data_IF_112341360472
#
_entry.id   IF_112341360472
#
_cell.length_a   1.000
_cell.length_b   1.000
_cell.length_c   1.000
_cell.angle_alpha   90.00
_cell.angle_beta   90.00
_cell.angle_gamma   90.00
#
_symmetry.space_group_name_H-M   'P 1'
#
loop_
_entity.id
_entity.type
_entity.pdbx_description
1 polymer ?
#
# COMPACT_ATOMS: atom_id res chain seq x y z
N UNK A 1 2.94 -6.05 -32.56
CA UNK A 1 3.32 -6.97 -31.67
C UNK A 1 2.33 -6.77 -30.26
N UNK A 2 1.61 -7.68 -30.08
CA UNK A 2 0.48 -7.66 -29.12
C UNK A 2 1.13 -7.55 -27.84
N UNK A 3 0.28 -6.54 -27.47
CA UNK A 3 0.67 -5.55 -25.72
C UNK A 3 0.03 -6.55 -24.87
N UNK A 4 0.34 -7.72 -24.26
CA UNK A 4 -0.15 -8.18 -23.18
C UNK A 4 -0.36 -7.09 -21.80
N UNK A 5 -1.60 -7.16 -22.14
CA UNK A 5 -2.68 -6.83 -20.84
C UNK A 5 -1.93 -6.83 -19.48
N UNK A 6 -0.95 -6.22 -18.93
CA UNK A 6 -0.91 -6.51 -17.78
C UNK A 6 -2.48 -6.22 -16.88
N UNK A 7 -2.71 -6.85 -16.02
CA UNK A 7 -4.60 -6.49 -15.16
C UNK A 7 -3.94 -6.26 -14.34
N UNK A 8 -3.96 -4.44 -13.82
CA UNK A 8 -3.88 -4.12 -12.65
C UNK A 8 -5.05 -4.09 -11.85
N UNK A 9 -4.63 -5.50 -10.96
CA UNK A 9 -6.02 -6.03 -9.79
C UNK A 9 -5.84 -4.68 -8.92
N UNK A 10 -6.96 -3.69 -9.28
CA UNK A 10 -7.36 -2.52 -8.40
C UNK A 10 -7.69 -2.71 -7.40
N UNK A 11 -7.01 -3.92 -6.22
CA UNK A 11 -7.55 -4.01 -5.24
C UNK A 11 -8.30 -2.44 -4.44
N UNK A 12 -9.45 -1.99 -4.34
CA UNK A 12 -9.81 -0.85 -4.13
C UNK A 12 -9.68 -0.29 -2.25
N UNK A 13 -8.19 -0.07 -1.93
CA UNK A 13 -7.98 0.54 -1.07
C UNK A 13 -8.53 1.88 -1.33
N UNK A 14 -9.48 2.04 -2.10
CA UNK A 14 -9.83 3.93 -1.90
C UNK A 14 -10.97 4.26 -0.90
N UNK A 15 -10.21 4.17 0.35
CA UNK A 15 -10.36 4.77 1.72
C UNK A 15 -9.35 5.53 2.27
N UNK A 16 -8.85 6.84 1.06
CA UNK A 16 -8.61 7.41 1.70
C UNK A 16 -8.71 8.88 1.26
N UNK A 17 -9.68 8.84 1.27
CA UNK A 17 -10.34 10.54 0.43
C UNK A 17 -10.35 11.08 1.76
N UNK A 18 -8.70 11.90 1.28
CA UNK A 18 -8.87 12.99 2.92
C UNK A 18 -10.03 13.92 1.58
N UNK A 19 -10.41 14.63 2.12
CA UNK A 19 -11.51 15.61 1.80
C UNK A 19 -10.01 16.87 1.62
N UNK A 20 -10.03 17.09 0.21
CA UNK A 20 -9.26 18.14 -0.48
C UNK A 20 -10.21 19.85 0.18
N UNK A 21 -9.29 20.59 0.53
CA UNK A 21 -10.04 21.96 0.73
C UNK A 21 -9.29 22.44 -0.42
N UNK A 22 -10.82 23.08 -1.31
CA UNK A 22 -10.87 22.99 -2.53
C UNK A 22 -10.06 23.47 -3.40
N UNK A 23 -9.71 22.60 -4.65
CA UNK A 23 -9.20 22.98 -5.92
C UNK A 23 -10.63 22.75 -6.27
N UNK A 24 -10.92 22.85 -7.88
CA UNK A 24 -12.18 22.56 -8.19
C UNK A 24 -11.82 21.13 -8.90
N UNK A 25 -13.20 20.20 -8.86
CA UNK A 25 -12.80 19.09 -9.51
C UNK A 25 -12.05 18.78 -10.92
N UNK A 26 -11.24 18.42 -11.01
CA UNK A 26 -10.84 17.30 -12.05
C UNK A 26 -11.74 16.48 -12.08
N UNK A 27 -12.42 16.33 -12.85
CA UNK A 27 -13.05 15.18 -12.74
C UNK A 27 -12.57 13.87 -13.01
N UNK A 28 -12.29 13.21 -12.12
CA UNK A 28 -12.31 11.43 -12.16
C UNK A 28 -13.08 10.52 -11.66
N UNK A 29 -14.16 11.01 -12.67
CA UNK A 29 -15.15 10.08 -12.23
C UNK A 29 -14.65 8.84 -13.32
N UNK A 30 -14.18 7.41 -13.07
CA UNK A 30 -14.63 6.46 -14.01
C UNK A 30 -16.07 6.54 -14.39
N UNK A 31 -16.42 6.94 -15.35
CA UNK A 31 -17.40 7.12 -15.59
C UNK A 31 -17.55 5.91 -16.99
N UNK A 32 -18.13 4.68 -16.53
CA UNK A 32 -18.55 3.87 -17.49
C UNK A 32 -19.95 4.37 -17.74
N UNK A 33 -20.75 4.04 -18.41
CA UNK A 33 -21.53 4.94 -19.23
C UNK A 33 -22.90 4.73 -17.90
N UNK A 34 -23.46 5.92 -18.57
CA UNK A 34 -24.67 6.68 -17.46
C UNK A 34 -24.56 5.90 -15.74
N UNK A 35 -24.54 6.76 -15.31
CA UNK A 35 -24.79 6.56 -13.61
C UNK A 35 -26.22 6.71 -13.77
N UNK A 36 -27.07 5.82 -13.19
CA UNK A 36 -28.74 5.73 -12.90
C UNK A 36 -28.95 6.30 -11.11
N UNK A 37 -29.87 6.39 -11.09
CA UNK A 37 -30.64 6.63 -9.71
C UNK A 37 -30.92 4.98 -9.43
N UNK A 38 -31.03 4.44 -8.23
CA UNK A 38 -30.91 3.51 -7.51
C UNK A 38 -32.48 2.81 -8.06
N UNK A 39 -33.58 4.07 -7.65
CA UNK A 39 -34.82 3.73 -8.32
C UNK A 39 -35.41 3.47 -9.82
N UNK A 40 -34.51 3.10 -10.25
CA UNK A 40 -34.23 2.73 -11.81
C UNK A 40 -33.49 1.51 -12.13
N UNK A 41 -32.61 0.66 -11.01
CA UNK A 41 -32.16 -0.35 -10.97
C UNK A 41 -32.97 -1.56 -10.93
N UNK A 42 -32.93 -2.76 -11.80
CA UNK A 42 -33.93 -4.01 -12.01
C UNK A 42 -34.18 -4.10 -10.64
N UNK A 43 -35.61 -4.57 -10.48
CA UNK A 43 -35.99 -4.62 -8.73
C UNK A 43 -34.80 -5.67 -8.14
N UNK A 44 -35.11 -7.07 -9.28
CA UNK A 44 -33.83 -8.05 -8.62
C UNK A 44 -32.61 -7.75 -7.94
N UNK A 45 -32.59 -6.57 -9.06
CA UNK A 45 -30.77 -6.21 -8.32
C UNK A 45 -30.69 -5.43 -6.96
N UNK A 46 -31.83 -4.44 -6.83
CA UNK A 46 -32.35 -4.03 -5.36
C UNK A 46 -32.23 -4.83 -4.67
N UNK A 47 -33.34 -5.92 -4.70
CA UNK A 47 -33.73 -6.67 -3.79
C UNK A 47 -31.59 -7.72 -3.03
N UNK A 48 -31.09 -7.91 -3.93
CA UNK A 48 -29.90 -8.66 -4.10
C UNK A 48 -29.18 -7.59 -3.31
N UNK A 49 -28.94 -6.79 -3.71
CA UNK A 49 -28.15 -5.31 -2.59
C UNK A 49 -28.61 -5.51 -1.36
N UNK A 50 -29.86 -5.05 -1.14
CA UNK A 50 -30.60 -4.63 -0.01
C UNK A 50 -30.43 -5.83 1.05
N UNK A 51 -30.73 -7.42 0.64
CA UNK A 51 -30.24 -8.60 1.56
C UNK A 51 -29.23 -8.66 1.54
N UNK A 52 -27.84 -8.54 0.72
CA UNK A 52 -26.48 -8.23 1.26
C UNK A 52 -26.36 -7.13 2.41
N UNK A 53 -26.59 -6.22 1.77
CA UNK A 53 -26.42 -5.76 3.01
C UNK A 53 -27.07 -5.82 4.44
N UNK A 54 -28.73 -5.86 4.62
CA UNK A 54 -28.95 -6.70 5.96
C UNK A 54 -28.36 -7.63 6.40
N UNK A 55 -27.58 -8.38 5.47
CA UNK A 55 -27.26 -9.85 6.09
C UNK A 55 -25.69 -9.34 7.31
N UNK A 56 -24.47 -7.94 6.40
CA UNK A 56 -23.58 -7.65 6.86
C UNK A 56 -23.67 -6.52 7.22
N UNK A 57 -24.85 -5.33 7.44
CA UNK A 57 -24.89 -4.36 8.37
C UNK A 57 -24.47 -4.35 9.21
N UNK A 58 -24.80 -5.47 10.44
CA UNK A 58 -25.03 -5.64 12.20
C UNK A 58 -26.19 -4.98 12.57
N UNK A 59 -27.29 -4.49 11.55
CA UNK A 59 -28.27 -3.77 12.52
C UNK A 59 -28.19 -2.23 11.56
N UNK A 60 -26.91 -1.86 11.26
CA UNK A 60 -27.44 -0.38 10.42
C UNK A 60 -28.19 -0.54 9.41
N UNK A 61 -28.70 0.72 9.26
CA UNK A 61 -29.45 0.73 8.09
C UNK A 61 -28.72 1.59 7.36
N UNK A 62 -28.10 1.35 5.72
CA UNK A 62 -27.86 1.94 4.89
C UNK A 62 -28.85 2.61 3.67
N UNK A 63 -28.46 3.94 2.90
CA UNK A 63 -29.47 4.16 1.77
C UNK A 63 -28.30 4.06 0.51
N UNK A 64 -29.24 3.21 -0.08
CA UNK A 64 -28.88 2.93 -1.71
C UNK A 64 -29.44 4.61 -2.17
N UNK A 65 -28.68 4.88 -3.48
CA UNK A 65 -28.84 6.29 -4.34
C UNK A 65 -28.63 6.06 -5.21
N UNK A 66 -27.48 5.21 -5.88
CA UNK A 66 -26.80 5.37 -7.72
C UNK A 66 -26.23 3.92 -7.30
N UNK A 67 -26.58 3.85 -9.28
CA UNK A 67 -26.07 2.72 -9.01
C UNK A 67 -25.30 2.50 -10.70
N UNK A 68 -24.20 2.20 -11.31
CA UNK A 68 -23.50 2.32 -12.63
C UNK A 68 -22.71 0.88 -13.09
N UNK A 69 -22.51 0.85 -14.12
CA UNK A 69 -21.93 0.07 -14.86
C UNK A 69 -20.42 -0.12 -14.44
N UNK A 70 -20.02 -1.42 -14.47
CA UNK A 70 -18.85 -1.81 -14.41
C UNK A 70 -18.28 -2.68 -14.95
N UNK A 71 -16.76 -3.06 -15.23
CA UNK A 71 -16.20 -4.37 -16.00
C UNK A 71 -15.31 -5.36 -14.48
N UNK A 72 -15.57 -6.67 -14.71
CA UNK A 72 -14.85 -7.37 -14.46
C UNK A 72 -14.46 -8.60 -14.74
N UNK A 73 -13.28 -9.27 -14.57
CA UNK A 73 -12.91 -10.33 -14.85
C UNK A 73 -13.17 -11.88 -13.85
N UNK A 74 -13.31 -12.86 -14.25
CA UNK A 74 -13.59 -13.77 -13.94
C UNK A 74 -12.87 -14.84 -14.42
N UNK A 75 -11.50 -15.34 -13.88
CA UNK A 75 -10.28 -15.90 -15.05
C UNK A 75 -9.70 -14.82 -16.13
N UNK A 76 -10.15 -15.13 -17.12
CA UNK A 76 -9.95 -14.87 -18.35
C UNK A 76 -10.48 -13.82 -19.62
N UNK A 77 -12.32 -14.33 -18.57
CA UNK A 77 -13.84 -13.71 -18.91
C UNK A 77 -14.01 -12.41 -18.81
N UNK A 78 -13.93 -11.57 -19.56
CA UNK A 78 -14.75 -10.65 -18.79
C UNK A 78 -16.34 -10.08 -18.90
N UNK A 79 -16.54 -9.73 -17.85
CA UNK A 79 -18.08 -9.59 -17.43
C UNK A 79 -18.53 -8.36 -16.83
N UNK A 80 -19.56 -8.00 -17.11
CA UNK A 80 -19.99 -6.79 -16.49
C UNK A 80 -20.86 -6.92 -14.99
N UNK A 81 -20.79 -5.49 -14.23
CA UNK A 81 -21.08 -5.58 -13.45
C UNK A 81 -22.22 -4.44 -12.89
N UNK A 82 -22.93 -3.89 -12.16
CA UNK A 82 -23.37 -2.87 -11.30
C UNK A 82 -22.81 -2.88 -9.99
N UNK A 83 -22.58 -1.44 -9.65
CA UNK A 83 -21.92 -0.79 -8.54
C UNK A 83 -23.05 0.09 -7.83
N UNK A 84 -23.99 -0.56 -7.26
CA UNK A 84 -25.00 0.28 -6.21
C UNK A 84 -24.66 0.60 -5.08
N UNK A 85 -24.37 2.25 -4.59
CA UNK A 85 -23.93 2.67 -3.59
C UNK A 85 -24.97 3.90 -3.49
N UNK A 86 -24.08 4.35 -2.11
CA UNK A 86 -24.77 5.89 -1.61
C UNK A 86 -23.52 6.50 -2.07
N UNK A 87 -24.06 8.20 -1.95
CA UNK A 87 -23.34 9.66 -2.14
C UNK A 87 -22.49 9.44 -1.90
N UNK A 88 -22.33 8.91 -0.56
CA UNK A 88 -20.89 9.48 0.32
C UNK A 88 -20.47 8.06 0.47
N UNK A 89 -20.70 6.86 -0.07
CA UNK A 89 -19.99 5.62 -0.59
C UNK A 89 -19.06 4.93 1.23
N UNK A 90 -20.36 5.37 1.60
CA UNK A 90 -20.51 4.54 3.17
C UNK A 90 -21.10 3.39 2.58
N UNK A 91 -22.09 2.77 1.75
CA UNK A 91 -22.29 1.54 1.40
C UNK A 91 -21.73 1.28 -0.05
N UNK A 92 -21.16 0.18 -0.57
CA UNK A 92 -21.30 0.13 -2.13
C UNK A 92 -21.23 -1.50 -1.85
N UNK A 93 -22.00 -2.16 -3.01
CA UNK A 93 -22.43 -3.54 -3.34
C UNK A 93 -22.19 -3.21 -4.75
N UNK A 94 -21.68 -4.30 -5.21
CA UNK A 94 -21.49 -5.11 -6.75
C UNK A 94 -21.98 -6.23 -6.72
N UNK A 95 -22.71 -6.28 -7.74
CA UNK A 95 -23.37 -7.77 -8.26
C UNK A 95 -23.19 -7.78 -10.01
N UNK A 96 -22.79 -8.93 -10.17
CA UNK A 96 -23.26 -9.75 -11.59
C UNK A 96 -24.26 -9.18 -12.48
N UNK A 97 -23.93 -8.21 -13.28
CA UNK A 97 -24.71 -7.77 -14.20
C UNK A 97 -26.26 -8.56 -14.79
N UNK A 98 -25.90 -9.75 -14.97
CA UNK A 98 -26.58 -10.98 -15.53
C UNK A 98 -27.58 -11.77 -14.57
N UNK A 99 -26.60 -12.28 -13.38
CA UNK A 99 -26.86 -13.33 -12.77
C UNK A 99 -27.50 -12.24 -11.74
N UNK A 100 -27.46 -11.16 -11.14
CA UNK A 100 -27.69 -10.90 -9.75
C UNK A 100 -26.59 -11.01 -8.37
N UNK A 101 -25.53 -11.86 -8.79
CA UNK A 101 -25.09 -12.49 -7.85
C UNK A 101 -24.25 -11.32 -7.44
N UNK A 102 -24.12 -11.53 -5.72
CA UNK A 102 -23.31 -10.26 -4.94
C UNK A 102 -22.09 -10.40 -4.99
N UNK A 103 -21.29 -10.00 -5.70
CA UNK A 103 -19.43 -9.79 -6.32
C UNK A 103 -19.17 -9.52 -4.75
N UNK A 104 -19.20 -8.26 -4.35
CA UNK A 104 -18.56 -7.72 -2.98
C UNK A 104 -19.51 -6.93 -2.69
N UNK A 105 -19.36 -6.72 -1.16
CA UNK A 105 -20.06 -5.68 -0.12
C UNK A 105 -19.03 -4.63 0.51
N UNK A 106 -19.11 -3.40 0.62
CA UNK A 106 -18.58 -2.80 1.52
C UNK A 106 -19.32 -1.54 2.52
N UNK A 107 -19.24 -1.76 3.96
CA UNK A 107 -20.02 -1.30 4.31
C UNK A 107 -19.11 0.04 5.78
N UNK A 108 -19.05 1.13 5.63
CA UNK A 108 -18.61 1.86 6.61
C UNK A 108 -19.28 1.77 7.67
N UNK A 109 -18.42 1.96 9.27
CA UNK A 109 -19.59 2.45 10.49
C UNK A 109 -18.28 3.39 11.06
N UNK A 110 -19.00 4.28 12.09
CA UNK A 110 -18.43 5.01 12.86
C UNK A 110 -18.38 4.24 14.47
N UNK A 111 -17.30 4.10 15.03
CA UNK A 111 -16.98 3.49 16.46
C UNK A 111 -17.78 3.25 16.91
N UNK A 112 -18.72 4.02 17.48
CA UNK A 112 -20.20 3.61 17.63
C UNK A 112 -21.04 2.96 17.30
N UNK A 113 -21.23 2.78 16.04
CA UNK A 113 -21.84 1.81 15.32
C UNK A 113 -21.42 0.21 15.57
N UNK A 114 -20.15 0.14 15.69
CA UNK A 114 -19.41 -1.12 15.97
C UNK A 114 -20.21 -1.57 16.91
N UNK A 115 -21.08 -2.70 16.87
CA UNK A 115 -21.71 -3.20 17.83
C UNK A 115 -21.66 -4.96 17.54
N UNK A 116 -22.31 -5.38 18.68
CA UNK A 116 -22.39 -6.83 17.75
C UNK A 116 -21.44 -8.10 17.70
N UNK A 117 -21.49 -8.52 16.74
CA UNK A 117 -20.47 -9.29 16.62
C UNK A 117 -19.18 -8.27 15.98
N UNK A 118 -19.49 -7.12 15.18
CA UNK A 118 -18.46 -6.64 15.26
C UNK A 118 -17.41 -5.55 16.30
N UNK A 119 -17.99 -5.86 17.34
CA UNK A 119 -17.13 -5.01 18.57
C UNK A 119 -16.30 -6.01 18.84
N UNK A 120 -16.46 -7.96 18.38
CA UNK A 120 -15.62 -8.59 19.00
C UNK A 120 -14.05 -8.43 17.50
N UNK A 121 -14.23 -7.30 16.63
CA UNK A 121 -13.33 -7.24 15.55
C UNK A 121 -12.39 -5.95 16.37
N UNK A 122 -13.39 -4.77 16.90
CA UNK A 122 -13.00 -3.83 17.34
C UNK A 122 -12.06 -4.30 18.79
N UNK A 123 -12.57 -5.07 19.47
CA UNK A 123 -11.39 -5.85 20.53
C UNK A 123 -10.24 -6.13 20.14
N UNK A 124 -10.39 -7.21 18.95
CA UNK A 124 -9.25 -8.07 18.54
C UNK A 124 -8.54 -6.57 17.97
N UNK A 125 -8.90 -6.07 17.21
CA UNK A 125 -7.78 -4.98 16.90
C UNK A 125 -7.56 -4.37 17.91
N UNK A 126 -7.84 -3.96 18.80
CA UNK A 126 -7.27 -2.97 19.51
C UNK A 126 -5.93 -3.74 20.37
N UNK A 127 -6.38 -4.83 20.69
CA UNK A 127 -5.33 -5.81 21.48
C UNK A 127 -3.80 -5.96 20.51
N UNK A 128 -4.32 -6.38 19.06
CA UNK A 128 -3.25 -6.32 18.10
C UNK A 128 -2.34 -5.08 18.01
N UNK A 129 -3.33 -3.83 18.14
CA UNK A 129 -1.95 -2.47 17.65
C UNK A 129 -1.53 -2.57 19.77
N UNK A 130 -2.26 -2.82 20.50
CA UNK A 130 -1.53 -3.39 21.78
C UNK A 130 -0.25 -3.80 21.53
N UNK A 131 -0.12 -4.79 21.26
CA UNK A 131 1.04 -5.59 20.75
C UNK A 131 1.91 -5.37 19.93
N UNK A 132 1.38 -4.80 18.10
CA UNK A 132 2.71 -4.09 17.37
C UNK A 132 2.61 -2.39 18.07
N UNK A 133 2.13 -1.75 19.21
CA UNK A 133 2.41 -0.53 19.45
C UNK A 133 1.96 -0.62 20.95
N UNK A 134 3.01 -1.02 22.20
CA UNK A 134 2.43 -1.27 23.28
C UNK A 134 2.72 0.17 23.98
N UNK A 135 3.30 1.50 23.56
CA UNK A 135 3.86 2.55 23.77
C UNK A 135 2.53 3.99 23.59
N UNK A 136 1.61 3.41 22.87
CA UNK A 136 0.52 4.29 22.79
C UNK A 136 -0.50 3.68 22.22
N UNK A 137 -2.00 4.43 22.86
CA UNK A 137 -2.86 3.82 22.50
C UNK A 137 -3.27 4.58 21.09
N UNK A 138 -3.63 3.73 19.83
CA UNK A 138 -4.20 4.00 19.12
C UNK A 138 -6.16 3.97 19.11
N UNK A 139 -6.63 5.08 18.80
CA UNK A 139 -8.08 5.24 19.10
C UNK A 139 -8.09 5.93 17.60
N UNK A 140 -8.81 4.81 17.10
CA UNK A 140 -9.65 4.56 16.29
C UNK A 140 -11.14 5.94 15.74
N UNK A 141 -11.30 5.58 14.76
CA UNK A 141 -12.66 6.73 14.34
C UNK A 141 -13.41 6.09 13.37
N UNK A 142 -13.01 5.20 12.71
CA UNK A 142 -13.82 4.47 11.20
C UNK A 142 -13.73 3.19 11.40
N UNK A 143 -14.58 1.95 11.30
CA UNK A 143 -14.63 0.96 10.84
C UNK A 143 -15.06 0.90 8.99
N UNK A 144 -14.33 -0.56 8.86
CA UNK A 144 -14.98 -0.47 7.60
C UNK A 144 -14.81 -2.20 7.06
N UNK A 145 -15.95 -2.66 6.77
CA UNK A 145 -16.18 -4.35 6.40
C UNK A 145 -16.21 -3.84 4.87
N UNK A 146 -15.23 -4.95 4.54
CA UNK A 146 -15.43 -5.46 3.07
C UNK A 146 -15.41 -7.33 3.06
N UNK A 147 -16.68 -7.78 2.06
CA UNK A 147 -16.82 -9.01 1.76
C UNK A 147 -16.16 -9.67 0.45
N UNK A 148 -15.70 -10.48 -0.16
CA UNK A 148 -15.29 -10.31 -1.44
C UNK A 148 -15.77 -11.96 -1.61
N UNK A 149 -17.05 -12.08 -2.64
CA UNK A 149 -17.34 -13.54 -3.37
C UNK A 149 -16.64 -13.90 -4.95
N UNK A 150 -16.28 -13.18 -4.99
CA UNK A 150 -15.33 -13.44 -6.39
C UNK A 150 -14.50 -14.80 -6.19
N UNK A 151 -14.34 -15.65 -7.18
CA UNK A 151 -13.72 -16.81 -7.18
C UNK A 151 -12.08 -16.47 -7.05
N UNK A 152 -11.55 -17.00 -6.60
CA UNK A 152 -10.34 -16.64 -6.18
C UNK A 152 -9.99 -16.07 -5.30
N UNK A 153 -10.73 -14.78 -5.17
CA UNK A 153 -10.82 -13.56 -3.94
C UNK A 153 -11.08 -13.65 -3.11
N UNK A 154 -11.69 -14.78 -2.18
CA UNK A 154 -13.22 -14.87 -1.24
C UNK A 154 -12.15 -14.53 0.18
N UNK A 155 -12.91 -13.31 0.52
CA UNK A 155 -11.98 -12.84 1.48
C UNK A 155 -13.37 -11.98 2.17
N UNK A 156 -12.95 -11.72 3.54
CA UNK A 156 -13.87 -11.47 4.34
C UNK A 156 -12.69 -10.06 5.31
N UNK A 157 -12.95 -8.57 5.33
CA UNK A 157 -12.10 -8.21 6.36
C UNK A 157 -12.40 -6.84 6.76
N UNK A 158 -12.39 -6.64 8.64
CA UNK A 158 -12.70 -5.63 9.15
C UNK A 158 -12.01 -4.86 9.26
N UNK A 159 -11.61 -3.94 8.92
CA UNK A 159 -10.54 -2.75 8.82
C UNK A 159 -10.98 -1.51 9.54
N UNK A 160 -9.99 -1.37 10.87
CA UNK A 160 -10.36 0.29 11.72
C UNK A 160 -9.22 1.21 11.31
N UNK A 161 -9.45 2.31 11.40
CA UNK A 161 -8.87 3.36 10.79
C UNK A 161 -8.58 4.91 12.04
N UNK A 162 -7.60 5.26 12.08
CA UNK A 162 -7.19 6.63 12.91
C UNK A 162 -7.33 7.59 12.08
N UNK A 163 -8.19 9.08 12.50
CA UNK A 163 -7.70 10.30 11.38
C UNK A 163 -6.07 10.41 11.45
N UNK A 164 -4.90 9.61 11.53
CA UNK A 164 -3.64 10.06 11.19
C UNK A 164 -3.05 9.05 10.08
N UNK A 165 -4.40 8.21 9.13
CA UNK A 165 -4.33 7.35 8.30
C UNK A 165 -3.40 6.73 8.60
N UNK A 166 -3.50 5.91 10.57
CA UNK A 166 -3.34 4.73 10.96
C UNK A 166 -4.24 3.43 10.95
N UNK A 167 -4.03 2.31 10.48
CA UNK A 167 -4.61 1.16 10.16
C UNK A 167 -4.19 0.14 10.80
N UNK A 168 -5.79 -0.70 10.85
CA UNK A 168 -5.18 -2.18 11.34
C UNK A 168 -6.61 -3.08 10.40
N UNK A 169 -6.51 -3.82 9.50
CA UNK A 169 -7.13 -4.72 8.81
C UNK A 169 -7.14 -6.11 9.66
N UNK A 170 -8.55 -6.40 10.09
CA UNK A 170 -8.72 -7.55 10.29
C UNK A 170 -9.29 -9.13 9.60
N UNK A 171 -8.32 -10.35 9.43
CA UNK A 171 -9.52 -11.31 9.26
C UNK A 171 -10.46 -11.06 10.08
N UNK A 172 -11.74 -11.70 9.68
CA UNK A 172 -13.10 -11.77 10.37
C UNK A 172 -13.34 -13.51 10.85
N UNK A 173 -12.25 -14.32 10.17
CA UNK A 173 -12.88 -16.23 10.67
C UNK A 173 -11.49 -15.76 11.68
N UNK A 174 -10.42 -15.53 11.80
CA UNK A 174 -9.30 -15.77 12.33
C UNK A 174 -8.89 -14.49 13.46
N UNK A 175 -9.74 -13.49 13.32
CA UNK A 175 -9.54 -12.68 14.11
C UNK A 175 -7.87 -12.10 14.28
N UNK A 176 -7.01 -12.24 12.86
CA UNK A 176 -6.11 -11.97 12.88
C UNK A 176 -5.52 -10.85 11.99
N UNK A 177 -4.27 -9.72 12.38
CA UNK A 177 -4.07 -8.80 11.44
C UNK A 177 -3.95 -9.25 9.80
N UNK A 178 -4.09 -8.71 8.75
CA UNK A 178 -3.98 -9.09 7.84
C UNK A 178 -2.98 -8.09 7.25
N UNK A 179 -4.01 -6.95 7.44
CA UNK A 179 -2.88 -5.72 7.11
C UNK A 179 -2.81 -4.66 8.07
N UNK A 180 -1.66 -3.62 8.24
CA UNK A 180 -1.97 -2.84 8.93
C UNK A 180 -0.86 -1.65 8.56
N UNK A 181 -0.69 -0.25 8.88
CA UNK A 181 -0.10 0.52 8.62
C UNK A 181 0.13 1.36 10.25
N UNK A 182 1.05 1.67 11.02
CA UNK A 182 1.29 2.52 11.98
C UNK A 182 2.30 2.91 12.37
N UNK A 183 1.92 4.65 12.51
CA UNK A 183 3.22 5.42 13.08
C UNK A 183 3.59 5.67 14.33
N UNK A 184 4.94 5.78 14.28
CA UNK A 184 6.19 5.80 15.92
C UNK A 184 6.64 6.96 15.53
N UNK A 185 7.12 7.50 16.99
CA UNK A 185 7.97 8.24 17.10
C UNK A 185 9.11 7.55 17.30
N UNK A 186 10.54 8.09 16.39
CA UNK A 186 11.44 7.83 16.74
C UNK A 186 12.58 7.11 17.91
N UNK A 187 11.29 7.74 19.18
CA UNK A 187 12.22 7.41 20.52
C UNK A 187 11.32 5.99 21.21
N UNK A 188 10.36 5.34 20.14
CA UNK A 188 9.40 4.45 20.43
C UNK A 188 9.54 3.33 20.17
N UNK A 189 10.48 3.16 19.04
CA UNK A 189 11.26 2.13 17.79
C UNK A 189 12.45 1.35 18.42
N UNK A 190 12.39 0.09 18.37
CA UNK A 190 14.23 -0.37 19.00
C UNK A 190 15.10 0.34 18.34
N UNK A 191 16.08 0.50 18.64
CA UNK A 191 17.31 1.63 18.53
C UNK A 191 18.11 0.63 17.16
N UNK A 192 18.05 -0.64 17.34
CA UNK A 192 18.38 -1.93 16.54
C UNK A 192 17.98 -1.40 14.96
N UNK A 193 16.41 -1.50 15.26
CA UNK A 193 16.10 -1.26 13.80
C UNK A 193 16.41 -0.01 12.97
N UNK A 194 16.77 1.84 14.07
CA UNK A 194 17.27 2.50 13.69
C UNK A 194 18.56 2.72 12.97
N UNK A 195 19.35 1.77 13.77
CA UNK A 195 20.82 1.88 13.66
C UNK A 195 20.96 0.90 12.26
N UNK A 196 20.45 -0.07 12.10
CA UNK A 196 20.46 -0.70 10.81
C UNK A 196 20.35 -0.37 9.41
N UNK A 197 19.23 0.67 9.86
CA UNK A 197 18.29 1.63 8.79
C UNK A 197 19.48 2.63 8.71
N UNK A 198 20.52 3.85 9.95
CA UNK A 198 20.84 4.62 9.56
C UNK A 198 22.42 3.60 8.62
N UNK A 199 22.98 2.88 9.19
CA UNK A 199 23.81 2.27 8.76
C UNK A 199 23.90 1.47 7.43
N UNK A 200 22.77 1.10 6.81
CA UNK A 200 22.34 1.12 5.50
C UNK A 200 22.47 2.79 4.24
N UNK A 201 21.93 3.30 5.02
CA UNK A 201 22.28 4.55 4.20
C UNK A 201 23.62 5.18 4.25
N UNK A 202 24.23 4.79 5.24
CA UNK A 202 26.23 5.27 5.50
C UNK A 202 26.77 4.32 4.42
N UNK A 203 26.23 3.22 4.10
CA UNK A 203 26.82 1.98 3.03
C UNK A 203 26.29 2.69 2.01
N UNK A 204 25.46 3.01 1.69
CA UNK A 204 25.03 3.91 -0.15
C UNK A 204 26.08 5.27 -0.38
N UNK A 205 26.49 5.74 0.89
CA UNK A 205 27.46 6.59 1.17
C UNK A 205 27.11 8.45 0.99
N UNK A 206 26.16 8.17 1.58
CA UNK A 206 25.50 9.36 1.97
C UNK A 206 25.58 9.58 3.78
N UNK A 207 25.45 11.04 3.91
CA UNK A 207 25.72 11.49 5.36
C UNK A 207 24.71 11.22 6.14
N UNK A 208 24.84 10.54 6.91
CA UNK A 208 23.39 9.55 8.11
C UNK A 208 22.68 11.15 8.74
N UNK A 209 21.73 10.86 8.58
CA UNK A 209 20.83 11.94 9.58
C UNK A 209 19.59 11.10 9.84
N UNK A 210 19.03 12.03 10.91
CA UNK A 210 17.76 11.01 11.44
C UNK A 210 16.58 11.22 10.53
N UNK A 211 16.14 10.31 10.49
CA UNK A 211 14.75 9.32 10.28
C UNK A 211 13.72 10.32 10.74
N UNK A 212 12.82 11.12 10.11
CA UNK A 212 11.76 12.43 10.45
C UNK A 212 10.41 11.08 10.24
N UNK A 213 10.19 9.97 9.61
CA UNK A 213 8.82 9.84 9.79
C UNK A 213 9.40 7.89 9.88
N UNK A 214 8.71 6.78 11.03
CA UNK A 214 8.61 5.54 10.73
C UNK A 214 7.74 4.76 10.66
N UNK A 215 7.23 4.06 10.01
CA UNK A 215 6.04 3.45 9.66
C UNK A 215 6.27 1.99 10.47
N UNK A 216 5.43 1.30 11.08
CA UNK A 216 5.14 -0.47 10.88
C UNK A 216 4.30 -0.66 10.22
N UNK A 217 4.42 -1.24 9.00
CA UNK A 217 3.60 -1.67 7.53
C UNK A 217 3.46 -3.45 7.42
N UNK A 218 2.53 -4.04 7.56
CA UNK A 218 2.58 -5.02 6.50
C UNK A 218 1.21 -5.10 5.54
N UNK A 219 1.87 -5.33 4.26
CA UNK A 219 0.75 -5.26 3.19
C UNK A 219 0.01 -6.91 3.04
N UNK A 220 -1.18 -6.62 2.56
CA UNK A 220 -1.89 -7.95 1.81
C UNK A 220 -1.42 -8.65 0.37
N UNK A 221 -1.09 -9.91 0.45
CA UNK A 221 -0.44 -11.06 -0.78
C UNK A 221 1.14 -11.53 -0.35
N UNK A 222 1.33 -12.58 -1.31
CA UNK A 222 2.45 -13.59 -0.77
C UNK A 222 3.83 -12.91 -0.40
N UNK A 223 4.13 -11.66 -0.90
CA UNK A 223 5.26 -10.72 -0.46
C UNK A 223 5.20 -9.67 0.65
N UNK A 224 3.66 -9.44 1.32
CA UNK A 224 3.61 -8.76 2.35
C UNK A 224 3.99 -8.84 3.40
N UNK A 225 5.11 -8.51 3.55
CA UNK A 225 6.35 -8.73 4.96
C UNK A 225 6.23 -7.27 6.24
N UNK A 226 5.66 -7.95 6.85
CA UNK A 226 5.70 -7.07 8.53
C UNK A 226 7.24 -6.74 8.31
N UNK A 227 6.69 -5.32 7.98
CA UNK A 227 8.18 -4.66 7.79
C UNK A 227 8.03 -3.03 8.39
N UNK A 228 9.49 -2.83 9.01
CA UNK A 228 9.81 -1.13 9.84
C UNK A 228 9.77 -0.07 8.44
N UNK A 229 9.40 0.97 7.78
CA UNK A 229 9.63 1.89 6.96
C UNK A 229 10.09 3.19 7.41
N UNK A 230 11.32 3.14 7.64
CA UNK A 230 12.05 4.45 7.75
C UNK A 230 12.24 5.56 6.80
N UNK A 231 11.41 6.55 6.55
CA UNK A 231 11.59 7.61 5.77
C UNK A 231 12.30 9.25 6.32
N UNK A 232 13.21 9.26 5.75
CA UNK A 232 13.68 10.62 5.82
C UNK A 232 12.89 11.52 4.84
N UNK A 233 12.29 12.72 5.38
CA UNK A 233 11.56 13.67 4.62
C UNK A 233 12.40 14.81 5.14
N UNK A 234 12.55 15.93 4.22
CA UNK A 234 13.19 17.09 4.37
C UNK A 234 12.42 18.35 3.94
N UNK A 235 12.09 19.57 4.39
CA UNK A 235 11.58 19.92 4.26
C UNK A 235 11.30 21.19 2.99
N UNK A 236 10.79 21.75 2.21
CA UNK A 236 11.54 22.55 1.10
C UNK A 236 10.65 23.37 1.36
N UNK A 237 11.59 24.43 1.12
CA UNK A 237 10.96 26.24 0.76
C UNK A 237 10.84 26.46 -0.50
N UNK A 238 9.51 27.39 -0.81
CA UNK A 238 9.55 27.83 -2.31
C UNK A 238 9.48 26.59 -3.85
N UNK A 239 9.72 26.92 -4.71
CA UNK A 239 9.82 25.87 -5.72
C UNK A 239 9.94 24.92 -5.75
N UNK A 240 9.24 23.50 -6.15
CA UNK A 240 9.40 22.17 -5.86
C UNK A 240 10.34 22.09 -7.01
N UNK A 241 12.04 21.21 -6.84
CA UNK A 241 12.85 20.48 -7.74
C UNK A 241 11.43 19.20 -8.94
N UNK A 242 11.56 20.33 -9.78
CA UNK A 242 10.72 18.92 -10.78
C UNK A 242 11.31 17.02 -11.05
N UNK A 243 12.30 16.77 -10.09
CA UNK A 243 12.75 15.88 -10.35
C UNK A 243 13.03 14.70 -8.89
N UNK A 244 11.91 15.21 -8.06
CA UNK A 244 12.29 14.42 -6.55
C UNK A 244 10.65 14.08 -6.19
N UNK A 245 11.04 12.97 -5.41
CA UNK A 245 9.96 12.55 -5.02
C UNK A 245 9.39 13.63 -3.65
N UNK A 246 8.31 14.56 -3.94
CA UNK A 246 7.61 15.35 -3.22
C UNK A 246 6.17 14.83 -2.39
N UNK A 247 6.46 14.88 -1.23
CA UNK A 247 5.22 14.40 -0.70
C UNK A 247 4.78 15.76 -0.34
N UNK A 248 3.34 16.20 -0.47
CA UNK A 248 3.01 17.03 0.39
C UNK A 248 1.75 16.47 1.29
N UNK A 249 2.31 16.93 2.79
CA UNK A 249 1.09 17.41 4.19
C UNK A 249 0.84 18.26 4.46
N UNK A 250 -0.08 18.85 5.01
CA UNK A 250 -0.27 19.91 5.79
C UNK A 250 -0.32 21.77 4.70
N UNK A 251 -0.28 21.24 3.69
CA UNK A 251 -0.07 22.41 2.37
C UNK A 251 1.70 23.05 2.76
N UNK A 252 2.64 22.01 3.29
CA UNK A 252 4.13 21.98 3.34
C UNK A 252 3.86 20.93 2.23
N UNK A 253 5.60 20.86 1.76
CA UNK A 253 6.15 19.83 0.58
C UNK A 253 7.41 19.45 1.80
N UNK A 254 7.63 17.97 0.90
CA UNK A 254 8.58 17.20 1.29
C UNK A 254 9.65 16.73 0.66
N UNK A 255 10.53 17.10 0.04
CA UNK A 255 11.61 16.17 -0.50
C UNK A 255 11.61 14.16 0.76
N UNK A 256 11.42 13.35 -0.42
CA UNK A 256 12.32 12.35 0.17
C UNK A 256 14.09 12.30 0.24
N UNK A 257 14.35 11.93 1.26
CA UNK A 257 16.03 11.98 1.14
C UNK A 257 16.65 10.22 1.13
N UNK A 258 15.76 9.43 2.06
CA UNK A 258 16.27 8.17 1.87
C UNK A 258 15.02 7.38 2.72
N UNK A 259 14.92 6.27 2.12
CA UNK A 259 14.04 5.24 1.95
C UNK A 259 14.51 3.71 3.20
N UNK A 260 14.72 3.70 4.03
CA UNK A 260 15.11 1.87 4.48
C UNK A 260 14.08 1.54 5.06
N UNK A 261 14.02 0.08 4.49
CA UNK A 261 12.80 -1.15 4.72
C UNK A 261 13.58 -2.21 5.21
N UNK A 262 13.24 -2.55 6.64
CA UNK A 262 13.33 -3.46 7.30
C UNK A 262 12.60 -4.24 7.64
N UNK A 263 13.21 -5.85 8.18
CA UNK A 263 12.01 -6.80 8.35
C UNK A 263 11.55 -6.87 9.94
N UNK A 264 10.30 -6.87 10.24
CA UNK A 264 9.90 -6.33 11.37
C UNK A 264 10.30 -7.57 12.38
N UNK A 265 10.73 -8.88 11.90
CA UNK A 265 10.29 -9.90 12.97
C UNK A 265 11.81 -10.29 12.85
N UNK A 266 12.88 -10.09 11.93
CA UNK A 266 13.94 -10.15 12.08
C UNK A 266 14.78 -9.06 12.03
N UNK A 267 14.71 -8.26 12.18
CA UNK A 267 15.55 -6.37 12.50
C UNK A 267 16.35 -6.36 11.17
N UNK A 268 16.61 -7.53 10.07
CA UNK A 268 17.15 -7.20 8.41
C UNK A 268 17.12 -6.48 7.54
N UNK A 269 17.86 -5.96 7.04
CA UNK A 269 17.84 -4.67 6.07
C UNK A 269 16.77 -5.58 4.64
N UNK A 270 15.60 -4.77 4.45
CA UNK A 270 15.00 -5.52 3.22
C UNK A 270 15.73 -4.51 2.13
N UNK A 271 15.38 -3.23 2.30
CA UNK A 271 16.09 -2.13 0.88
C UNK A 271 16.60 -0.93 1.49
N UNK A 272 17.09 -0.66 0.67
CA UNK A 272 17.55 1.25 0.82
C UNK A 272 17.42 1.97 -0.11
N UNK A 273 16.67 2.95 -0.43
CA UNK A 273 16.70 4.25 -1.24
C UNK A 273 17.45 5.20 -0.52
N UNK A 274 18.09 5.94 -1.61
CA UNK A 274 18.52 6.98 -1.09
C UNK A 274 18.45 8.03 -2.46
N UNK A 275 18.30 9.36 -1.99
CA UNK A 275 17.84 10.71 -3.39
C UNK A 275 19.54 11.30 -3.48
N UNK A 276 19.91 11.59 -4.23
CA UNK A 276 21.39 12.14 -4.70
C UNK A 276 21.39 13.16 -5.46
N UNK A 277 21.98 14.30 -4.86
CA UNK A 277 22.09 15.76 -5.45
C UNK A 277 22.53 15.30 -7.21
N UNK A 278 21.61 15.73 -8.06
CA UNK A 278 22.09 15.75 -9.98
C UNK A 278 22.77 16.71 -10.53
N UNK A 279 22.82 18.20 -9.15
CA UNK A 279 23.15 19.12 -9.83
C UNK A 279 24.33 18.83 -10.79
N UNK A 280 24.44 19.74 -12.06
CA UNK A 280 25.56 19.67 -12.61
C UNK A 280 26.24 18.26 -12.95
N UNK A 281 26.02 17.34 -12.61
CA UNK A 281 26.19 15.83 -12.81
C UNK A 281 26.03 15.52 -14.60
N UNK A 282 26.87 14.89 -15.18
CA UNK A 282 26.67 14.48 -16.68
C UNK A 282 26.00 13.19 -16.99
N UNK A 283 25.25 12.96 -17.36
CA UNK A 283 24.35 11.72 -18.21
C UNK A 283 25.83 10.90 -18.21
N UNK A 284 25.35 9.48 -17.48
CA UNK A 284 26.44 8.73 -17.37
C UNK A 284 26.14 6.98 -17.70
N UNK A 285 25.94 6.52 -18.82
CA UNK A 285 25.54 5.04 -18.69
C UNK A 285 26.57 4.18 -18.59
N UNK A 286 26.37 3.81 -17.21
CA UNK A 286 27.24 2.72 -16.55
C UNK A 286 27.19 1.24 -17.93
N UNK A 287 28.05 0.72 -17.60
CA UNK A 287 28.57 -0.77 -18.09
C UNK A 287 28.08 -1.76 -17.38
N UNK A 288 28.20 -3.18 -17.56
CA UNK A 288 27.66 -4.15 -16.12
C UNK A 288 28.94 -4.00 -15.60
N UNK A 289 30.13 -3.92 -16.35
CA UNK A 289 31.46 -4.23 -14.83
C UNK A 289 31.55 -3.27 -14.17
N UNK A 290 31.36 -1.84 -14.39
CA UNK A 290 31.46 -0.96 -13.93
C UNK A 290 30.06 -0.93 -12.83
N UNK A 291 28.72 -1.41 -13.05
CA UNK A 291 27.77 -1.16 -12.24
C UNK A 291 28.05 -2.37 -11.44
N UNK A 292 28.78 -3.67 -11.33
CA UNK A 292 29.09 -4.63 -10.80
C UNK A 292 29.82 -4.59 -9.24
N UNK A 293 31.19 -3.50 -10.14
CA UNK A 293 31.99 -2.99 -9.21
C UNK A 293 31.72 -2.07 -8.36
N UNK A 294 30.69 -0.95 -8.57
CA UNK A 294 29.94 -0.54 -7.46
C UNK A 294 29.06 -1.22 -6.90
N UNK A 295 27.84 -2.10 -7.22
CA UNK A 295 27.43 -3.01 -5.93
C UNK A 295 28.02 -4.15 -5.08
N UNK A 296 28.87 -4.76 -5.84
CA UNK A 296 29.90 -5.27 -4.58
C UNK A 296 29.96 -5.21 -3.12
N UNK A 297 31.15 -4.47 -3.18
CA UNK A 297 31.04 -3.81 -1.67
C UNK A 297 30.08 -3.21 -0.86
N UNK A 298 28.94 -2.86 -1.99
CA UNK A 298 27.52 -2.23 -1.12
C UNK A 298 26.76 -3.48 -0.45
N UNK A 299 27.00 -4.39 -1.63
CA UNK A 299 26.20 -5.94 -1.13
C UNK A 299 26.64 -6.38 -0.10
N UNK A 300 27.96 -6.31 0.05
CA UNK A 300 28.44 -7.36 1.15
C UNK A 300 28.15 -6.24 2.85
N UNK A 301 28.33 -5.35 2.34
CA UNK A 301 28.05 -4.55 3.53
C UNK A 301 26.50 -4.71 4.18
N UNK A 302 25.53 -4.88 3.64
CA UNK A 302 23.98 -4.57 3.68
C UNK A 302 23.72 -5.56 3.76
N UNK A 303 24.12 -7.22 3.48
CA UNK A 303 23.50 -7.67 3.24
C UNK A 303 24.35 -9.06 3.21
N UNK A 304 25.70 -8.72 3.60
CA UNK A 304 26.70 -9.78 4.01
C UNK A 304 27.06 -10.73 2.50
N UNK A 305 25.95 -10.49 1.11
CA UNK A 305 26.32 -11.45 -0.10
C UNK A 305 27.06 -10.86 -0.76
N UNK A 306 27.97 -12.07 -1.42
CA UNK A 306 29.42 -12.40 -2.15
C UNK A 306 28.74 -12.53 -3.23
N UNK A 307 28.85 -11.35 -4.42
CA UNK A 307 28.28 -11.56 -5.71
C UNK A 307 28.74 -11.99 -6.84
N UNK A 308 30.07 -12.87 -6.05
CA UNK A 308 30.96 -13.43 -7.14
C UNK A 308 30.20 -14.53 -7.64
N UNK A 309 29.41 -15.23 -6.72
CA UNK A 309 28.48 -16.62 -6.87
C UNK A 309 27.17 -16.04 -7.58
N UNK A 310 26.95 -14.91 -8.22
CA UNK A 310 25.64 -14.38 -8.91
C UNK A 310 26.11 -14.26 -10.08
N UNK A 311 24.48 -14.41 -10.98
CA UNK A 311 24.34 -14.44 -12.60
C UNK A 311 23.77 -13.28 -12.40
N UNK A 312 24.90 -12.16 -12.70
CA UNK A 312 23.52 -10.35 -13.52
C UNK A 312 22.59 -10.73 -14.52
N UNK A 313 21.60 -9.53 -14.34
CA UNK A 313 20.75 -9.41 -15.47
C UNK A 313 20.38 -8.47 -15.11
N UNK A 314 20.14 -7.31 -16.14
CA UNK A 314 19.84 -6.29 -16.11
C UNK A 314 18.41 -6.53 -17.05
N UNK A 315 17.63 -6.22 -15.46
CA UNK A 315 16.05 -5.63 -16.37
C UNK A 315 16.31 -4.74 -17.64
N UNK A 316 15.46 -4.95 -18.77
CA UNK A 316 15.23 -4.20 -19.70
C UNK A 316 14.49 -3.28 -19.91
N UNK A 317 13.19 -3.34 -18.80
CA UNK A 317 12.22 -2.32 -19.24
C UNK A 317 12.21 -1.35 -18.12
N UNK A 318 13.19 -1.64 -16.77
CA UNK A 318 13.36 -0.38 -15.51
C UNK A 318 14.74 -0.30 -15.69
N UNK A 319 16.00 -0.68 -16.17
CA UNK A 319 17.53 -0.68 -15.91
C UNK A 319 18.05 -1.46 -14.95
N UNK A 320 17.23 -1.85 -14.02
CA UNK A 320 17.80 -2.54 -12.16
C UNK A 320 18.45 -3.80 -12.89
N UNK A 321 19.71 -3.41 -11.85
CA UNK A 321 20.58 -4.67 -12.25
C UNK A 321 20.22 -5.59 -11.19
N UNK A 322 19.67 -7.28 -11.53
CA UNK A 322 19.27 -8.03 -10.73
C UNK A 322 20.41 -9.18 -10.82
N UNK A 323 21.10 -9.22 -9.46
CA UNK A 323 21.70 -10.32 -9.15
C UNK A 323 20.89 -11.62 -8.49
N UNK A 324 20.99 -12.87 -9.23
CA UNK A 324 20.44 -13.95 -8.79
C UNK A 324 21.30 -14.96 -8.59
N UNK A 325 20.90 -16.32 -7.81
CA UNK A 325 21.99 -17.62 -7.21
C UNK A 325 21.12 -18.57 -7.30
N UNK A 326 20.79 -19.61 -7.39
CA UNK A 326 20.47 -21.03 -6.28
C UNK A 326 20.35 -20.91 -5.28
N UNK A 327 19.25 -21.31 -4.64
CA UNK A 327 19.10 -21.19 -3.45
C UNK A 327 19.35 -19.76 -2.40
N UNK A 328 19.64 -18.89 -2.86
CA UNK A 328 19.56 -17.64 -2.24
C UNK A 328 18.99 -16.58 -2.65
N UNK A 329 18.81 -15.35 -1.72
CA UNK A 329 17.94 -14.22 -1.75
C UNK A 329 18.47 -13.89 -3.08
N UNK A 330 18.22 -12.87 -4.23
CA UNK A 330 18.20 -12.14 -5.04
C UNK A 330 18.63 -10.78 -4.68
N UNK A 331 19.88 -9.94 -5.36
CA UNK A 331 19.90 -8.87 -4.84
C UNK A 331 19.68 -7.98 -6.00
N UNK A 332 18.78 -6.89 -5.92
CA UNK A 332 18.52 -6.18 -6.44
C UNK A 332 19.16 -4.63 -6.45
N UNK A 333 19.66 -4.14 -7.58
CA UNK A 333 20.42 -2.70 -7.51
C UNK A 333 20.41 -1.62 -8.56
N UNK A 334 19.53 -0.62 -8.04
CA UNK A 334 18.97 0.39 -9.30
C UNK A 334 20.24 1.82 -9.36
N UNK A 335 20.61 2.30 -10.44
CA UNK A 335 21.48 3.58 -10.65
C UNK A 335 20.08 4.45 -11.22
N UNK A 336 20.62 5.91 -11.20
CA UNK A 336 20.13 6.82 -11.81
C UNK A 336 20.99 7.21 -12.89
N UNK A 337 20.24 7.93 -13.72
CA UNK A 337 21.06 8.60 -15.18
C UNK A 337 22.07 8.72 -14.79
N UNK A 338 22.62 9.09 -13.76
CA UNK A 338 24.27 9.83 -13.71
C UNK A 338 25.45 8.76 -13.02
N UNK A 339 24.77 7.25 -12.91
CA UNK A 339 25.14 6.30 -12.94
C UNK A 339 25.80 6.13 -11.56
N UNK A 340 24.95 6.90 -10.39
CA UNK A 340 24.80 6.73 -9.05
C UNK A 340 24.31 5.81 -8.94
N UNK A 341 24.44 4.94 -7.78
CA UNK A 341 23.95 3.88 -6.77
C UNK A 341 22.90 4.34 -5.78
N UNK A 342 21.47 4.49 -6.36
CA UNK A 342 19.96 4.98 -5.46
C UNK A 342 19.37 4.03 -4.76
N UNK A 343 19.50 2.34 -5.36
CA UNK A 343 18.67 1.55 -4.56
C UNK A 343 19.44 0.23 -4.61
N UNK A 344 19.52 -0.51 -3.10
CA UNK A 344 19.61 -1.64 -2.96
C UNK A 344 18.36 -2.86 -2.35
N UNK A 345 18.22 -3.82 -2.80
CA UNK A 345 17.11 -4.46 -2.46
C UNK A 345 18.12 -5.96 -2.30
N UNK A 346 17.28 -6.63 -1.62
CA UNK A 346 16.96 -8.22 -1.56
C UNK A 346 15.96 -8.45 -1.61
N UNK A 347 15.57 -10.18 -2.17
CA UNK A 347 14.24 -10.45 -2.67
C UNK A 347 14.01 -11.90 -2.53
N UNK A 348 13.48 -11.80 -1.77
CA UNK A 348 13.51 -14.12 -1.66
C UNK A 348 13.17 -14.41 -2.42
#
# INVERSE_FOLDING_TARGET
>A
MNIKKILTLTLACSILAATPIMAAPVDGNPGGEETIQYTDLDPKLTEAAEKAIEQYANGKAFKLEEAFKNDYYEGKTKKESWIVQSKDRNVVVSLDAVSGKVLTVSLTFTIPEVTGDYANYLKAAQAAAKQLYPKTELAFTKAHYFKSNKAGLQEATMTFASEDRQFIAMDTNTLKPTMYSLKFKAADVDRKIVAEAEKAVKSMGVKVQPFTDIERRKTNGETGEDAWVLTRKVGVKGDFPKKRVVIQEDNRAFVVDAIAIVEGKTGKLISVTIERASDNQKLKKLTEKEGITLVKPVAKQLFGADLSSYTLKVDKDWGDYVFTSKGKESIIAKFDSYGNLVRMERKK
#
